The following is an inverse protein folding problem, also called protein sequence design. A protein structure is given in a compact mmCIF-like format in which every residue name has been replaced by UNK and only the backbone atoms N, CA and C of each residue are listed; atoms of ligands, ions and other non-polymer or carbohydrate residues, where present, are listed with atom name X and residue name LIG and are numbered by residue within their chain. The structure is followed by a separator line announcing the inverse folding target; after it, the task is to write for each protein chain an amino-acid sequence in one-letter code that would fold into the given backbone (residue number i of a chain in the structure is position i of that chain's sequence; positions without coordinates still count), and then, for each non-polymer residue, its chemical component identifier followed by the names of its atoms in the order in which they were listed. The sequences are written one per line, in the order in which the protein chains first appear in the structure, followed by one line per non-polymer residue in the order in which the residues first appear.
data_IF_996433183007
#
_entry.id   IF_996433183007
#
_cell.length_a   1.000
_cell.length_b   1.000
_cell.length_c   1.000
_cell.angle_alpha   90.00
_cell.angle_beta   90.00
_cell.angle_gamma   90.00
#
_symmetry.space_group_name_H-M   'P 1'
#
loop_
_entity.id
_entity.type
_entity.pdbx_description
1 polymer ?
#
# COMPACT_ATOMS: atom_id res chain seq x y z
N UNK A 1 -10.74 21.89 16.65
CA UNK A 1 -9.75 22.05 16.67
C UNK A 1 -8.87 20.99 15.76
N UNK A 2 -8.52 21.03 14.02
CA UNK A 2 -7.96 20.01 14.10
C UNK A 2 -6.51 19.47 14.38
N UNK A 3 -6.01 18.55 14.91
CA UNK A 3 -4.39 18.44 14.92
C UNK A 3 -3.95 18.07 13.88
N UNK A 4 -2.44 19.37 13.46
CA UNK A 4 -1.76 18.65 11.97
C UNK A 4 -0.88 17.73 12.50
N UNK A 5 -0.53 17.12 13.40
CA UNK A 5 0.09 16.14 13.78
C UNK A 5 -0.08 14.84 13.36
N UNK A 6 -1.85 14.48 12.97
CA UNK A 6 -1.90 12.94 11.93
C UNK A 6 -2.01 13.24 10.24
N UNK A 7 -1.89 13.98 10.12
CA UNK A 7 -1.64 14.97 8.51
C UNK A 7 0.12 14.47 8.35
N UNK A 8 0.58 15.20 9.09
CA UNK A 8 2.09 14.93 8.73
C UNK A 8 2.76 13.36 9.19
N UNK A 9 2.42 12.74 9.77
CA UNK A 9 2.28 11.29 9.86
C UNK A 9 2.05 10.51 8.59
N UNK A 10 1.01 10.69 7.94
CA UNK A 10 0.20 10.50 6.60
C UNK A 10 1.26 10.63 5.84
N UNK A 11 1.56 11.66 5.74
CA UNK A 11 2.34 12.16 4.01
C UNK A 11 3.74 11.93 4.37
N UNK A 12 4.53 11.53 5.86
CA UNK A 12 5.77 11.22 5.84
C UNK A 12 6.32 9.57 6.02
N UNK A 13 4.70 8.96 5.70
CA UNK A 13 4.92 7.60 5.31
C UNK A 13 4.49 7.40 4.10
N UNK A 14 3.63 8.14 3.26
CA UNK A 14 3.74 8.52 1.49
C UNK A 14 4.88 8.63 0.91
N UNK A 15 5.95 9.56 1.59
CA UNK A 15 7.29 9.76 1.25
C UNK A 15 8.29 9.17 1.05
N UNK A 16 8.24 7.81 1.39
CA UNK A 16 9.01 7.09 1.24
C UNK A 16 9.87 6.68 0.25
N UNK A 17 8.73 6.56 -1.01
CA UNK A 17 8.63 6.13 -2.49
C UNK A 17 7.97 6.87 -3.40
N UNK A 18 8.25 8.42 -3.41
CA UNK A 18 7.68 9.15 -4.74
C UNK A 18 8.42 9.40 -5.78
N UNK A 19 10.16 8.94 -5.50
CA UNK A 19 10.71 9.51 -6.41
C UNK A 19 10.98 8.54 -8.03
N UNK A 20 10.53 7.41 -7.38
CA UNK A 20 10.82 6.55 -8.48
C UNK A 20 9.94 6.90 -9.42
N UNK A 21 8.53 6.83 -9.17
CA UNK A 21 7.52 6.24 -10.42
C UNK A 21 7.62 8.15 -10.90
N UNK A 22 8.30 8.85 -10.63
CA UNK A 22 8.08 10.28 -11.20
C UNK A 22 9.11 9.96 -12.10
N UNK A 23 10.24 9.71 -11.60
CA UNK A 23 11.60 9.61 -12.52
C UNK A 23 11.10 8.66 -13.93
N UNK A 24 10.47 7.48 -13.61
CA UNK A 24 9.71 6.45 -14.33
C UNK A 24 8.96 7.19 -15.59
N UNK A 25 8.16 8.40 -15.41
CA UNK A 25 6.99 9.35 -16.16
C UNK A 25 7.82 10.22 -16.46
N UNK A 26 8.80 11.06 -16.49
CA UNK A 26 9.46 11.66 -17.05
C UNK A 26 10.40 11.20 -18.11
N UNK A 27 10.52 10.04 -17.73
CA UNK A 27 11.88 8.90 -18.68
C UNK A 27 10.57 8.71 -19.74
N UNK A 28 9.55 7.87 -19.48
CA UNK A 28 8.96 7.63 -20.92
C UNK A 28 7.87 8.93 -21.48
N UNK A 29 7.96 10.28 -20.70
CA UNK A 29 7.48 11.13 -21.25
C UNK A 29 8.78 11.90 -22.59
N UNK A 30 9.88 11.85 -21.95
CA UNK A 30 10.77 12.00 -23.05
C UNK A 30 11.23 11.10 -24.36
N UNK A 31 10.94 9.99 -24.40
CA UNK A 31 11.14 8.64 -25.04
C UNK A 31 9.79 9.17 -25.95
N UNK A 32 8.81 9.44 -25.67
CA UNK A 32 7.73 9.93 -26.21
C UNK A 32 7.73 10.77 -27.18
N UNK A 33 8.41 12.20 -26.34
CA UNK A 33 8.83 13.43 -27.34
C UNK A 33 9.61 12.98 -28.35
N UNK A 34 11.04 12.45 -27.71
CA UNK A 34 11.68 11.94 -28.72
C UNK A 34 11.27 10.79 -29.93
N UNK A 35 10.33 10.20 -30.02
CA UNK A 35 9.99 9.53 -30.87
C UNK A 35 9.02 10.04 -31.98
N UNK A 36 8.06 11.31 -31.36
CA UNK A 36 7.68 12.09 -31.93
C UNK A 36 8.48 12.93 -32.86
N UNK A 37 9.58 13.57 -32.24
CA UNK A 37 10.61 14.74 -33.01
C UNK A 37 11.03 13.89 -33.93
N UNK A 38 12.12 12.68 -33.70
CA UNK A 38 12.87 12.07 -34.44
C UNK A 38 11.85 11.39 -35.71
N UNK A 39 10.83 10.71 -35.31
CA UNK A 39 10.22 10.05 -36.36
C UNK A 39 10.59 9.03 -36.98
N UNK A 40 11.26 8.10 -35.96
CA UNK A 40 12.36 7.17 -36.71
C UNK A 40 11.91 6.17 -37.46
N UNK A 41 11.91 5.48 -38.81
CA UNK A 41 11.99 4.51 -39.64
C UNK A 41 12.07 3.29 -38.64
N UNK A 42 11.15 2.32 -39.30
CA UNK A 42 10.87 0.99 -38.16
C UNK A 42 12.34 0.12 -38.54
N UNK A 43 12.74 0.20 -39.79
CA UNK A 43 14.12 -0.28 -39.67
C UNK A 43 15.28 0.67 -39.89
N UNK A 44 15.01 1.67 -38.78
CA UNK A 44 16.39 2.51 -38.32
C UNK A 44 16.91 1.82 -37.15
N UNK A 45 18.06 1.69 -36.79
CA UNK A 45 18.52 1.84 -35.38
C UNK A 45 18.40 2.54 -34.43
N UNK A 46 17.67 3.56 -34.75
CA UNK A 46 17.51 4.96 -33.76
C UNK A 46 15.83 4.69 -33.09
N UNK A 47 15.11 3.96 -34.08
CA UNK A 47 13.73 3.26 -34.02
C UNK A 47 13.95 2.03 -32.49
N UNK A 48 15.02 1.26 -32.82
CA UNK A 48 15.49 0.00 -31.57
C UNK A 48 15.74 0.84 -30.29
N UNK A 49 16.78 1.88 -30.14
CA UNK A 49 17.03 2.47 -29.43
C UNK A 49 16.17 3.20 -28.63
N UNK A 50 14.98 3.86 -29.01
CA UNK A 50 13.82 3.99 -28.31
C UNK A 50 13.22 3.25 -28.16
N UNK A 51 12.44 2.16 -28.60
CA UNK A 51 11.21 1.34 -28.06
C UNK A 51 12.08 0.08 -27.24
N UNK A 52 13.61 -0.17 -27.43
CA UNK A 52 13.77 -1.32 -26.59
C UNK A 52 14.03 -0.93 -24.81
N UNK A 53 14.76 0.24 -24.26
CA UNK A 53 14.50 1.39 -23.42
C UNK A 53 13.16 1.24 -22.80
N UNK A 54 12.10 1.49 -23.75
CA UNK A 54 10.65 1.88 -23.22
C UNK A 54 10.12 0.46 -22.46
N UNK A 55 10.18 -0.85 -23.80
CA UNK A 55 10.00 -2.04 -23.33
C UNK A 55 10.45 -2.79 -22.05
N UNK A 56 11.65 -2.41 -22.19
CA UNK A 56 12.23 -2.90 -20.67
C UNK A 56 12.24 -2.11 -19.58
N UNK A 57 12.06 -0.77 -19.41
CA UNK A 57 11.65 -0.86 -18.32
C UNK A 57 9.91 -0.83 -18.04
N UNK A 58 8.52 -0.64 -19.26
CA UNK A 58 7.56 -1.33 -18.64
C UNK A 58 7.70 -2.53 -18.27
N UNK A 59 8.16 -3.78 -18.57
CA UNK A 59 7.99 -5.26 -18.20
C UNK A 59 9.14 -5.01 -17.21
N UNK A 60 9.79 -4.86 -16.59
CA UNK A 60 9.75 -4.36 -15.65
C UNK A 60 9.51 -4.21 -14.67
N UNK A 61 8.49 -2.70 -15.02
CA UNK A 61 7.75 -1.88 -13.44
C UNK A 61 6.93 -3.21 -13.45
N UNK A 62 5.56 -3.24 -14.65
CA UNK A 62 4.96 -4.51 -14.49
C UNK A 62 5.32 -5.58 -13.70
N UNK A 63 6.79 -5.94 -13.93
CA UNK A 63 6.93 -7.35 -12.92
C UNK A 63 7.12 -6.89 -11.74
N UNK A 64 7.68 -5.34 -11.31
CA UNK A 64 8.37 -5.22 -9.82
C UNK A 64 6.93 -4.90 -9.11
N UNK A 65 5.97 -4.30 -9.79
CA UNK A 65 4.53 -3.84 -9.29
C UNK A 65 3.80 -5.31 -9.15
N UNK A 66 3.41 -6.59 -10.10
CA UNK A 66 3.27 -7.64 -9.80
C UNK A 66 3.99 -8.27 -8.04
N UNK A 67 5.04 -8.55 -8.21
CA UNK A 67 6.11 -9.07 -7.40
C UNK A 67 4.97 -7.94 -5.61
N UNK A 68 5.43 -6.61 -5.67
CA UNK A 68 4.83 -5.57 -4.80
C UNK A 68 3.42 -6.01 -4.34
N UNK A 69 3.00 -6.49 -5.10
CA UNK A 69 1.30 -7.03 -5.08
C UNK A 69 0.90 -8.46 -4.67
N UNK A 70 1.83 -9.11 -5.30
CA UNK A 70 1.82 -10.10 -4.07
C UNK A 70 2.43 -10.11 -3.26
N UNK A 71 3.78 -9.60 -2.66
CA UNK A 71 3.94 -9.30 -1.30
C UNK A 71 2.57 -8.72 -0.44
N UNK A 72 2.08 -7.76 -0.75
CA UNK A 72 0.72 -7.16 0.20
C UNK A 72 0.02 -8.00 0.49
N UNK A 73 -0.42 -8.54 -1.00
CA UNK A 73 -1.73 -9.81 -0.77
C UNK A 73 -1.08 -11.15 0.19
N UNK A 74 0.25 -11.87 0.35
CA UNK A 74 0.44 -12.42 1.05
C UNK A 74 0.50 -11.77 2.63
N UNK A 75 0.82 -10.85 2.93
CA UNK A 75 0.99 -9.93 3.95
C UNK A 75 -0.48 -9.68 4.71
N UNK A 76 -1.58 -9.54 3.73
CA UNK A 76 -3.11 -9.38 4.04
C UNK A 76 -3.39 -10.28 4.47
N UNK A 77 -3.00 -11.53 3.59
CA UNK A 77 -3.65 -13.04 3.67
C UNK A 77 -3.51 -13.28 4.84
N UNK A 78 -2.05 -13.05 5.64
CA UNK A 78 -1.16 -13.84 7.15
C UNK A 78 -2.16 -12.96 7.84
N UNK A 79 -2.15 -11.06 8.09
CA UNK A 79 -2.87 -10.38 9.08
C UNK A 79 -4.38 -11.40 9.38
N UNK A 80 -5.30 -11.06 8.19
CA UNK A 80 -6.90 -11.53 7.88
C UNK A 80 -6.59 -13.36 8.85
N UNK A 81 -5.64 -13.61 8.14
CA UNK A 81 -5.82 -15.47 9.06
C UNK A 81 -5.73 -15.32 10.24
N UNK A 82 -4.61 -14.01 10.97
CA UNK A 82 -4.37 -13.98 12.34
C UNK A 82 -5.38 -13.12 12.71
N UNK A 83 -6.13 -12.31 12.77
CA UNK A 83 -7.32 -11.78 12.80
C UNK A 83 -8.54 -12.74 13.41
N UNK A 84 -8.93 -13.34 11.97
CA UNK A 84 -9.53 -14.28 12.16
C UNK A 84 -9.57 -15.67 12.78
N UNK A 85 -8.64 -15.83 13.24
CA UNK A 85 -8.10 -16.84 14.63
C UNK A 85 -8.02 -16.55 16.07
N UNK A 86 -7.96 -14.63 16.58
CA UNK A 86 -7.85 -14.01 17.19
C UNK A 86 -9.54 -13.52 18.28
N UNK A 87 -10.07 -12.93 17.20
CA UNK A 87 -11.34 -12.41 17.09
C UNK A 87 -12.37 -13.28 17.21
N UNK A 88 -12.94 -13.60 18.37
CA UNK A 88 -14.64 -14.01 18.62
C UNK A 88 -16.02 -13.52 18.27
N UNK A 89 -16.17 -12.38 18.66
CA UNK A 89 -17.02 -11.40 18.34
C UNK A 89 -17.09 -10.27 16.75
N UNK A 90 -17.22 -11.18 15.73
CA UNK A 90 -17.43 -9.69 14.58
C UNK A 90 -18.28 -8.86 14.36
N UNK A 91 -18.10 -7.89 15.22
CA UNK A 91 -18.10 -6.26 16.06
C UNK A 91 -18.17 -5.59 14.72
N UNK A 92 -17.13 -5.52 13.77
CA UNK A 92 -16.75 -4.45 12.63
C UNK A 92 -16.90 -5.23 11.73
N UNK A 93 -17.78 -4.57 10.31
CA UNK A 93 -17.87 -5.35 8.88
C UNK A 93 -16.46 -4.47 8.32
N UNK A 94 -15.27 -5.67 8.22
CA UNK A 94 -14.04 -4.49 7.03
C UNK A 94 -14.67 -4.90 6.03
N UNK A 95 -14.68 -4.09 5.01
CA UNK A 95 -14.34 -4.05 3.61
C UNK A 95 -13.01 -4.37 2.81
N UNK A 96 -12.02 -4.42 3.96
CA UNK A 96 -10.66 -5.02 3.55
C UNK A 96 -10.28 -3.34 3.43
N UNK A 97 -10.30 -2.47 3.88
CA UNK A 97 -9.73 -1.32 4.25
C UNK A 97 -8.66 -1.23 5.27
N UNK A 98 -9.18 -1.48 6.62
CA UNK A 98 -8.49 -1.93 8.23
C UNK A 98 -7.28 -2.54 7.53
N UNK A 99 -6.80 -2.77 6.98
CA UNK A 99 -5.30 -3.27 7.19
C UNK A 99 -4.59 -2.18 6.98
N UNK A 100 -4.78 -1.28 5.71
CA UNK A 100 -4.16 -0.22 5.15
C UNK A 100 -4.32 1.28 6.25
N UNK A 101 -5.02 0.74 7.28
CA UNK A 101 -5.32 2.12 7.90
C UNK A 101 -4.25 2.33 9.45
N UNK A 102 -4.02 1.39 9.80
CA UNK A 102 -2.73 0.76 11.10
C UNK A 102 -1.25 0.71 10.60
N UNK A 103 -0.61 0.96 11.14
CA UNK A 103 0.93 0.32 10.75
C UNK A 103 0.63 -1.05 11.40
N UNK A 104 2.57 -1.38 11.05
CA UNK A 104 2.48 -3.05 11.34
C UNK A 104 2.49 -3.25 13.07
N UNK A 105 3.27 -1.85 13.49
CA UNK A 105 3.59 -2.02 14.95
C UNK A 105 1.96 -1.43 15.80
N UNK A 106 1.16 -0.36 15.07
CA UNK A 106 -0.27 -0.70 15.84
C UNK A 106 -1.39 -2.04 15.57
N UNK A 107 -0.87 -2.55 14.49
CA UNK A 107 -1.27 -3.87 14.44
C UNK A 107 -0.64 -5.06 15.39
N UNK A 108 0.43 -4.94 15.72
CA UNK A 108 1.02 -5.93 16.71
C UNK A 108 0.29 -5.83 18.07
N UNK A 109 -0.06 -4.51 18.18
CA UNK A 109 0.03 -3.77 19.65
C UNK A 109 -2.02 -4.39 19.63
N UNK A 110 -2.44 -4.10 18.60
CA UNK A 110 -3.70 -4.32 18.51
C UNK A 110 -3.96 -6.27 18.91
N UNK A 111 -3.26 -6.75 17.88
CA UNK A 111 -3.62 -8.24 18.31
C UNK A 111 -2.99 -8.15 19.68
N UNK A 112 -2.00 -8.02 20.48
CA UNK A 112 -1.50 -8.24 21.69
C UNK A 112 -2.58 -7.74 22.80
N UNK A 113 -3.18 -6.78 22.40
CA UNK A 113 -4.91 -6.29 23.07
C UNK A 113 -6.01 -7.81 22.90
N UNK A 114 -5.81 -8.53 22.08
CA UNK A 114 -7.18 -9.08 21.24
C UNK A 114 -6.33 -10.64 22.18
N UNK A 115 -5.79 -10.41 22.32
CA UNK A 115 -4.96 -12.08 23.28
C UNK A 115 -5.09 -11.64 24.34
N UNK A 116 -4.67 -10.77 25.43
CA UNK A 116 -5.14 -9.96 26.80
C UNK A 116 -6.67 -10.19 26.83
N UNK A 117 -7.66 -10.14 26.32
CA UNK A 117 -9.36 -10.36 26.44
C UNK A 117 -9.23 -11.79 26.74
N UNK A 118 -10.23 -11.79 28.02
CA UNK A 118 -10.75 -13.63 28.10
C UNK A 118 -11.43 -13.80 26.33
N UNK A 119 -11.49 -15.05 26.24
CA UNK A 119 -12.27 -15.41 25.95
C UNK A 119 -13.69 -15.95 25.32
N UNK A 120 -14.26 -15.48 24.78
CA UNK A 120 -15.60 -15.44 23.66
C UNK A 120 -15.64 -13.92 24.27
N UNK A 121 -14.85 -12.98 24.84
CA UNK A 121 -15.26 -11.54 24.79
C UNK A 121 -14.07 -10.67 23.51
N UNK A 122 -13.14 -11.37 22.60
CA UNK A 122 -12.56 -11.08 21.96
C UNK A 122 -13.00 -9.96 20.85
N UNK A 123 -13.03 -8.88 20.65
CA UNK A 123 -13.63 -7.75 19.87
C UNK A 123 -12.63 -6.99 19.13
N UNK A 124 -12.54 -6.58 17.95
CA UNK A 124 -11.86 -6.21 17.49
C UNK A 124 -12.37 -4.59 17.65
N UNK A 125 -13.35 -4.09 17.93
CA UNK A 125 -13.48 -2.95 18.17
C UNK A 125 -12.99 -2.39 19.56
N UNK A 126 -12.82 -3.38 20.84
CA UNK A 126 -12.58 -2.96 21.68
C UNK A 126 -11.12 -2.67 21.80
N UNK A 127 -9.96 -3.62 20.67
CA UNK A 127 -8.71 -3.75 20.66
C UNK A 127 -7.97 -1.93 20.41
N UNK A 128 -9.09 -2.32 19.35
CA UNK A 128 -8.79 -0.79 18.82
C UNK A 128 -9.19 0.58 19.49
N UNK A 129 -9.99 0.32 19.97
CA UNK A 129 -10.75 1.60 21.07
C UNK A 129 -9.45 1.50 21.61
N UNK A 130 -8.58 0.54 22.22
CA UNK A 130 -7.46 0.49 23.68
C UNK A 130 -5.83 1.09 23.09
N UNK A 131 -6.04 1.16 21.57
CA UNK A 131 -4.40 1.40 20.88
C UNK A 131 -5.27 2.99 20.26
N UNK A 132 -6.22 2.70 19.86
CA UNK A 132 -6.39 4.36 19.31
C UNK A 132 -7.58 4.68 18.95
N UNK A 133 -8.55 4.93 20.71
CA UNK A 133 -9.92 5.26 20.54
C UNK A 133 -10.60 6.41 20.10
N UNK A 134 -9.75 7.25 19.33
CA UNK A 134 -10.17 8.26 18.34
C UNK A 134 -10.94 7.74 16.61
N UNK A 135 -10.16 6.86 16.49
CA UNK A 135 -10.45 5.55 15.32
C UNK A 135 -12.32 5.02 15.86
N UNK A 136 -12.24 4.96 16.62
CA UNK A 136 -13.86 3.48 16.71
C UNK A 136 -14.90 5.19 16.45
N UNK A 137 -14.51 5.98 16.71
CA UNK A 137 -15.18 7.29 17.30
C UNK A 137 -16.25 7.00 15.83
N UNK A 138 -15.33 7.30 14.43
CA UNK A 138 -15.32 6.85 12.80
C UNK A 138 -15.53 6.11 12.76
N UNK A 139 -15.76 4.62 13.33
CA UNK A 139 -16.51 3.96 12.87
C UNK A 139 -17.50 3.17 13.27
N UNK A 140 -18.64 4.19 13.92
CA UNK A 140 -20.06 4.27 14.35
C UNK A 140 -20.64 5.23 13.08
#
# INVERSE_FOLDING_TARGET
MIEPAMHVKRIANMAKSTWFPVVLIGFWAALLVAFFVLRPSARSLLFWVLIIPAFVSGVWYLWYSHLQSRSTQRDFSAWQERLDALVDIKDIEDDGHLFEWFDRFEWERIFSEIERMPKGLRSLRKAISAVDPEFVDKLT
#
